data_IF_177547581585
#
_entry.id   IF_177547581585
#
_cell.length_a   1.000
_cell.length_b   1.000
_cell.length_c   1.000
_cell.angle_alpha   90.00
_cell.angle_beta   90.00
_cell.angle_gamma   90.00
#
_symmetry.space_group_name_H-M   'P 1'
#
loop_
_entity.id
_entity.type
_entity.pdbx_description
1 polymer ?
#
# COMPACT_ATOMS: atom_id res chain seq x y z
N UNK A 1 13.77 2.55 -8.72
CA UNK A 1 11.69 3.06 -8.64
C UNK A 1 11.76 2.97 -6.64
N UNK A 2 11.25 4.13 -6.15
CA UNK A 2 11.11 3.76 -4.65
C UNK A 2 9.66 3.77 -4.61
N UNK A 3 9.21 2.67 -3.55
CA UNK A 3 7.68 3.32 -3.18
C UNK A 3 7.53 3.03 -1.57
N UNK A 4 6.42 3.82 -1.37
CA UNK A 4 6.27 4.63 0.22
C UNK A 4 4.95 4.12 0.07
N UNK A 5 4.92 3.58 1.26
CA UNK A 5 3.21 3.25 1.64
C UNK A 5 3.00 3.52 3.28
N UNK A 6 1.53 4.39 2.82
CA UNK A 6 0.76 4.85 3.85
C UNK A 6 -0.38 4.15 4.40
N UNK A 7 -0.60 3.95 5.26
CA UNK A 7 -2.06 3.56 6.39
C UNK A 7 -2.94 5.43 6.72
N UNK A 8 -3.60 5.76 5.94
CA UNK A 8 -4.83 6.66 6.42
C UNK A 8 -5.79 5.69 6.77
N UNK A 9 -6.66 6.81 7.53
CA UNK A 9 -7.85 6.47 7.91
C UNK A 9 -8.95 5.59 6.69
N UNK A 10 -8.94 5.93 5.56
CA UNK A 10 -10.29 5.67 4.47
C UNK A 10 -9.01 5.26 3.03
N UNK A 11 -7.73 4.55 3.01
CA UNK A 11 -7.28 4.31 1.88
C UNK A 11 -5.45 3.97 2.34
N UNK A 12 -4.85 3.19 1.78
CA UNK A 12 -3.61 2.84 1.61
C UNK A 12 -3.24 3.92 0.37
N UNK A 13 -2.34 4.66 0.68
CA UNK A 13 -1.68 5.38 0.09
C UNK A 13 -0.24 4.87 -0.58
N UNK A 14 -0.43 4.69 -2.15
CA UNK A 14 1.36 3.91 -2.72
C UNK A 14 1.89 5.20 -3.43
N UNK A 15 2.92 5.99 -3.16
CA UNK A 15 3.23 6.87 -3.60
C UNK A 15 4.89 5.99 -4.01
N UNK A 16 4.80 5.99 -5.84
CA UNK A 16 5.56 5.71 -6.17
C UNK A 16 6.94 7.04 -6.72
N UNK A 17 8.15 6.60 -6.95
CA UNK A 17 9.09 7.94 -7.37
C UNK A 17 9.95 7.17 -8.09
N UNK A 18 9.98 7.70 -9.30
CA UNK A 18 11.23 7.25 -10.37
C UNK A 18 11.69 8.95 -11.32
N UNK A 19 12.79 8.46 -11.23
CA UNK A 19 13.34 9.80 -12.15
C UNK A 19 13.11 10.98 -11.91
N UNK A 20 12.63 11.87 -10.77
CA UNK A 20 11.89 12.70 -10.69
C UNK A 20 10.54 12.98 -10.94
N UNK A 21 9.69 12.16 -11.43
CA UNK A 21 8.35 11.71 -11.27
C UNK A 21 7.69 11.40 -9.94
N UNK A 22 6.94 11.52 -9.29
CA UNK A 22 5.62 11.10 -8.24
C UNK A 22 4.95 10.72 -8.82
N UNK A 23 4.37 9.70 -8.59
CA UNK A 23 2.97 9.23 -8.63
C UNK A 23 2.25 8.93 -7.52
N UNK A 24 1.14 9.34 -7.11
CA UNK A 24 0.23 8.66 -6.08
C UNK A 24 -1.13 7.90 -6.59
N UNK A 25 -1.52 6.98 -5.68
CA UNK A 25 -2.49 5.94 -6.23
C UNK A 25 -2.77 5.58 -4.69
N UNK A 26 -4.00 5.96 -4.86
CA UNK A 26 -4.94 5.45 -3.76
C UNK A 26 -6.02 4.24 -3.98
N UNK A 27 -5.36 3.29 -3.20
CA UNK A 27 -6.00 1.83 -3.07
C UNK A 27 -6.62 1.17 -1.80
N UNK A 28 -7.44 0.57 -1.81
CA UNK A 28 -8.31 0.31 -0.85
C UNK A 28 -9.17 0.99 -0.31
N UNK A 29 -10.21 2.04 -1.11
CA UNK A 29 -10.42 3.12 -1.09
C UNK A 29 -12.20 2.71 -0.31
N UNK A 30 -12.38 3.44 1.03
CA UNK A 30 -13.50 2.87 1.99
C UNK A 30 -13.32 2.19 2.75
N UNK A 31 -12.33 0.79 2.93
CA UNK A 31 -11.56 0.42 4.05
C UNK A 31 -10.51 1.70 5.24
N UNK A 32 -11.37 0.93 6.37
CA UNK A 32 -10.47 1.81 7.10
C UNK A 32 -8.85 0.85 7.42
N UNK A 33 -8.02 1.80 7.03
CA UNK A 33 -6.35 1.06 7.15
C UNK A 33 -5.71 0.97 8.37
N UNK A 34 -5.65 0.28 9.26
CA UNK A 34 -5.15 0.45 10.70
C UNK A 34 -3.37 -0.29 10.39
N UNK A 35 -2.65 -0.67 9.70
CA UNK A 35 -1.62 -1.21 9.40
C UNK A 35 -1.53 -1.27 7.87
N UNK A 36 0.37 -1.19 7.59
CA UNK A 36 0.85 -1.42 6.44
C UNK A 36 1.89 -1.77 6.66
N UNK A 37 2.52 -2.89 5.94
CA UNK A 37 3.72 -3.57 5.84
C UNK A 37 4.02 -4.22 4.47
N UNK A 38 5.89 -3.89 4.35
CA UNK A 38 6.65 -4.54 3.34
C UNK A 38 7.06 -6.12 3.71
N UNK A 39 6.92 -6.76 2.74
CA UNK A 39 7.79 -8.03 2.93
C UNK A 39 9.29 -7.65 2.68
N UNK A 40 10.64 -7.27 3.67
CA UNK A 40 11.89 -6.76 3.39
C UNK A 40 12.59 -7.19 2.38
N UNK A 41 12.33 -9.31 2.25
CA UNK A 41 12.80 -10.04 1.02
C UNK A 41 12.35 -10.14 -0.02
N UNK A 42 11.37 -9.75 -0.37
CA UNK A 42 10.01 -9.66 -1.73
C UNK A 42 9.54 -7.96 -1.70
N UNK A 43 9.63 -7.29 -1.61
CA UNK A 43 8.71 -5.87 -1.64
C UNK A 43 7.56 -6.38 -2.66
N UNK A 44 7.50 -6.19 -3.49
CA UNK A 44 6.49 -6.73 -4.18
C UNK A 44 4.85 -7.24 -2.65
N UNK A 45 5.29 -8.13 -2.21
CA UNK A 45 4.25 -8.39 -0.82
C UNK A 45 4.40 -7.09 -0.43
N UNK A 46 3.30 -7.07 0.24
CA UNK A 46 2.64 -5.96 0.61
C UNK A 46 1.60 -6.36 1.56
N UNK A 47 1.08 -5.95 3.16
CA UNK A 47 0.16 -6.56 3.70
C UNK A 47 -0.87 -5.26 4.59
N UNK A 48 -1.39 -5.13 4.27
CA UNK A 48 -2.38 -4.27 5.63
C UNK A 48 -3.49 -4.86 5.85
N UNK A 49 -3.40 -4.25 7.37
CA UNK A 49 -4.94 -4.69 8.11
C UNK A 49 -5.68 -3.62 8.18
N UNK A 50 -6.84 -3.96 8.02
CA UNK A 50 -8.32 -3.35 7.74
C UNK A 50 -8.57 -3.57 9.02
N UNK A 51 -9.35 -2.86 9.34
CA UNK A 51 -10.80 -2.74 10.33
C UNK A 51 -11.78 -3.76 9.98
N UNK A 52 -12.40 -3.04 8.97
CA UNK A 52 -13.78 -3.53 8.74
C UNK A 52 -13.72 -4.69 7.59
N UNK A 53 -12.87 -5.24 7.21
CA UNK A 53 -12.47 -5.92 6.07
C UNK A 53 -11.13 -7.14 6.07
N UNK A 54 -10.35 -7.20 7.60
CA UNK A 54 -9.64 -8.03 7.33
C UNK A 54 -8.37 -7.77 7.05
N UNK A 55 -7.51 -9.13 6.83
CA UNK A 55 -6.41 -8.72 5.93
C UNK A 55 -6.23 -8.64 4.62
N UNK A 56 -5.90 -7.30 4.06
CA UNK A 56 -5.71 -7.54 2.68
C UNK A 56 -3.96 -8.20 2.21
N UNK A 57 -3.75 -8.50 0.94
CA UNK A 57 -2.54 -9.01 0.37
C UNK A 57 -2.64 -8.33 -1.17
N UNK A 58 -0.97 -7.94 -1.38
CA UNK A 58 -1.01 -7.75 -2.74
C UNK A 58 0.47 -8.40 -3.01
N UNK A 59 0.79 -8.75 -4.06
CA UNK A 59 1.80 -9.58 -4.85
C UNK A 59 2.37 -8.81 -5.55
N UNK A 60 2.25 -7.84 -6.10
CA UNK A 60 2.37 -6.53 -7.12
C UNK A 60 2.76 -5.25 -7.03
N UNK A 61 3.10 -5.28 -5.40
CA UNK A 61 3.91 -4.07 -5.06
C UNK A 61 2.46 -2.93 -4.70
N UNK A 62 1.48 -3.16 -4.60
CA UNK A 62 0.17 -3.02 -3.94
C UNK A 62 -0.75 -2.40 -5.25
N UNK A 63 -0.65 -3.02 -6.53
CA UNK A 63 -1.82 -2.67 -7.88
C UNK A 63 -2.63 -3.23 -7.32
N UNK A 64 -3.01 -4.56 -6.97
CA UNK A 64 -3.94 -5.24 -6.49
C UNK A 64 -4.03 -6.46 -5.55
#
# INVERSE_FOLDING_TARGET
>A
MTRLYFAIDNALVVLAIAGGQIRCDLRLMGHNIGCVTVDPLRPEYIYCGTLDSGLWRSDNAGKS
#
